data_IF_883236140926
#
_entry.id   IF_883236140926
#
_cell.length_a   1.000
_cell.length_b   1.000
_cell.length_c   1.000
_cell.angle_alpha   90.00
_cell.angle_beta   90.00
_cell.angle_gamma   90.00
#
_symmetry.space_group_name_H-M   'P 1'
#
loop_
_entity.id
_entity.type
_entity.pdbx_description
1 polymer ?
#
# COMPACT_ATOMS: atom_id res chain seq x y z
N UNK A 1 34.03 -8.71 -25.19
CA UNK A 1 33.20 -8.71 -23.99
C UNK A 1 34.35 -7.95 -22.98
N UNK A 2 34.64 -7.43 -22.53
CA UNK A 2 35.54 -6.97 -21.45
C UNK A 2 35.36 -5.58 -20.23
N UNK A 3 34.12 -5.23 -20.16
CA UNK A 3 33.71 -4.39 -19.53
C UNK A 3 33.01 -4.84 -17.93
N UNK A 4 32.79 -6.34 -18.19
CA UNK A 4 31.81 -6.72 -17.15
C UNK A 4 32.71 -7.20 -15.72
N UNK A 5 34.24 -7.32 -16.01
CA UNK A 5 35.11 -7.43 -15.24
C UNK A 5 35.83 -5.74 -14.23
N UNK A 6 34.99 -4.91 -14.30
CA UNK A 6 35.41 -3.48 -13.84
C UNK A 6 34.55 -3.30 -12.70
N UNK A 7 33.19 -4.15 -12.59
CA UNK A 7 32.28 -3.85 -11.87
C UNK A 7 32.60 -4.22 -10.35
N UNK A 8 33.23 -5.61 -10.00
CA UNK A 8 33.20 -6.33 -9.59
C UNK A 8 34.22 -6.16 -8.25
N UNK A 9 35.17 -4.77 -9.01
CA UNK A 9 35.86 -4.46 -7.59
C UNK A 9 35.89 -3.24 -6.97
N UNK A 10 34.86 -2.93 -7.24
CA UNK A 10 34.28 -1.70 -6.55
C UNK A 10 32.87 -2.18 -5.40
N UNK A 11 32.68 -3.37 -4.68
CA UNK A 11 32.25 -4.13 -3.97
C UNK A 11 32.84 -4.40 -2.33
N UNK A 12 34.86 -4.13 -2.73
CA UNK A 12 35.59 -4.57 -1.65
C UNK A 12 36.14 -3.27 -0.92
N UNK A 13 35.64 -2.21 -0.89
CA UNK A 13 35.29 -1.32 0.80
C UNK A 13 34.10 -1.33 1.37
N UNK A 14 34.12 -2.32 2.19
CA UNK A 14 33.32 -2.26 3.56
C UNK A 14 34.45 -1.87 4.51
N UNK A 15 34.44 -0.20 4.87
CA UNK A 15 34.72 -0.33 6.67
C UNK A 15 34.62 -0.95 7.09
N UNK A 16 35.09 -2.33 8.01
CA UNK A 16 34.54 -2.43 9.51
C UNK A 16 34.57 -1.62 10.54
N UNK A 17 33.97 -1.46 11.41
CA UNK A 17 34.68 -0.81 12.87
C UNK A 17 33.82 -1.74 13.78
N UNK A 18 34.09 -2.10 14.44
CA UNK A 18 34.02 -2.76 15.83
C UNK A 18 34.49 -1.84 16.69
N UNK A 19 33.57 -1.29 17.85
CA UNK A 19 34.42 -0.79 19.03
C UNK A 19 33.73 -1.04 20.33
N UNK A 20 33.55 -2.28 21.48
CA UNK A 20 32.98 -2.11 22.43
C UNK A 20 33.39 -0.88 23.44
N UNK A 21 32.71 -0.44 23.60
CA UNK A 21 32.96 -0.02 24.94
C UNK A 21 31.88 0.40 25.92
N UNK A 22 31.93 -0.83 26.90
CA UNK A 22 30.72 -0.44 28.13
C UNK A 22 30.81 0.87 29.15
N UNK A 23 29.96 1.24 29.91
CA UNK A 23 29.59 1.55 31.12
C UNK A 23 29.16 2.73 31.39
N UNK A 24 27.99 3.03 32.27
CA UNK A 24 26.52 3.71 32.98
C UNK A 24 26.78 4.38 32.67
N UNK A 25 25.64 5.46 32.73
CA UNK A 25 25.58 6.41 33.38
C UNK A 25 23.82 7.14 32.74
N UNK A 26 23.01 7.00 33.71
CA UNK A 26 21.71 6.84 33.87
C UNK A 26 21.40 8.32 33.90
N UNK A 27 20.48 9.31 32.95
CA UNK A 27 20.09 10.34 33.83
C UNK A 27 19.05 10.60 32.92
N UNK A 28 17.99 10.11 33.25
CA UNK A 28 16.29 10.60 32.73
C UNK A 28 16.33 12.07 32.22
N UNK A 29 16.25 12.29 31.07
CA UNK A 29 15.41 13.73 30.53
C UNK A 29 14.50 12.84 29.01
N UNK A 30 13.13 12.77 29.26
CA UNK A 30 12.36 13.09 28.05
C UNK A 30 12.99 12.15 26.82
N UNK A 31 12.87 11.30 25.93
CA UNK A 31 12.57 11.06 24.75
C UNK A 31 11.52 11.80 24.07
N UNK A 32 11.95 13.12 23.36
CA UNK A 32 11.40 13.66 22.21
C UNK A 32 10.60 12.22 21.27
N UNK A 33 9.35 12.01 21.25
CA UNK A 33 8.51 11.31 20.89
C UNK A 33 9.37 11.09 19.50
N UNK A 34 9.87 9.36 19.41
CA UNK A 34 10.42 9.38 18.27
C UNK A 34 9.97 9.07 16.87
N UNK A 35 10.11 10.05 15.99
CA UNK A 35 9.50 10.15 14.77
C UNK A 35 9.54 8.79 14.40
N UNK A 36 8.81 8.20 14.76
CA UNK A 36 8.66 6.47 14.27
C UNK A 36 8.92 6.46 12.94
N UNK A 37 9.80 5.81 12.28
CA UNK A 37 9.85 5.82 11.26
C UNK A 37 8.58 4.66 10.35
N UNK A 38 8.04 5.78 9.96
CA UNK A 38 6.43 5.34 9.17
C UNK A 38 6.91 4.23 8.36
N UNK A 39 6.49 3.05 8.47
CA UNK A 39 6.85 1.90 8.17
C UNK A 39 6.85 2.54 6.23
N UNK A 40 7.62 2.66 5.72
CA UNK A 40 7.09 2.62 4.38
C UNK A 40 6.39 1.79 3.73
N UNK A 41 5.01 2.04 3.67
CA UNK A 41 3.97 0.91 3.15
C UNK A 41 3.42 1.64 2.34
N UNK A 42 3.37 0.56 1.35
CA UNK A 42 3.05 0.73 -0.04
C UNK A 42 1.10 0.11 -0.21
N UNK A 43 0.66 0.22 0.95
CA UNK A 43 -1.03 0.08 1.08
C UNK A 43 -1.14 0.90 1.62
N UNK A 44 -2.69 1.35 1.00
CA UNK A 44 -3.51 2.51 1.39
C UNK A 44 -4.81 2.43 1.76
N UNK A 45 -5.76 3.02 2.27
CA UNK A 45 -6.84 3.14 2.73
C UNK A 45 -7.97 4.59 2.06
N UNK A 46 -7.28 5.20 1.56
CA UNK A 46 -7.44 6.44 0.18
C UNK A 46 -6.56 6.32 -0.98
N UNK A 47 -8.06 6.32 -1.87
CA UNK A 47 -7.50 6.76 -3.29
C UNK A 47 -6.90 8.08 -3.62
N UNK A 48 -6.54 9.14 -3.10
CA UNK A 48 -6.13 10.29 -2.79
C UNK A 48 -4.92 9.79 -2.28
N UNK A 49 -4.75 9.50 -0.95
CA UNK A 49 -3.45 9.37 -0.44
C UNK A 49 -2.46 8.88 -1.00
N UNK A 50 -2.83 7.08 -2.04
CA UNK A 50 -2.16 6.10 -2.39
C UNK A 50 -1.88 6.87 -3.97
N UNK A 51 -2.04 7.78 -4.78
CA UNK A 51 -2.02 8.42 -5.73
C UNK A 51 -1.26 9.63 -5.44
N UNK A 52 -1.16 10.29 -4.38
CA UNK A 52 -0.13 11.14 -4.30
C UNK A 52 1.12 10.39 -3.53
N UNK A 53 1.22 9.29 -2.96
CA UNK A 53 2.81 8.42 -2.62
C UNK A 53 2.94 8.13 -3.32
N UNK A 54 2.19 7.55 -4.76
CA UNK A 54 3.04 7.14 -5.82
C UNK A 54 3.55 7.91 -6.77
N UNK A 55 2.70 9.36 -6.80
CA UNK A 55 3.56 10.23 -8.09
C UNK A 55 4.54 11.05 -7.06
N UNK A 56 5.05 11.45 -5.60
CA UNK A 56 6.12 11.25 -4.95
C UNK A 56 7.20 10.18 -4.97
N UNK A 57 6.75 9.33 -4.82
CA UNK A 57 8.24 8.26 -5.45
C UNK A 57 8.27 7.30 -6.68
N UNK A 58 7.57 8.48 -7.16
CA UNK A 58 7.75 8.20 -8.96
C UNK A 58 7.28 7.01 -9.47
N UNK A 59 6.50 6.31 -9.01
CA UNK A 59 5.89 5.15 -9.37
C UNK A 59 4.99 5.28 -10.37
N UNK A 60 5.01 4.22 -11.40
CA UNK A 60 4.02 4.28 -12.36
C UNK A 60 2.82 3.72 -12.67
N UNK A 61 2.70 3.23 -11.17
CA UNK A 61 1.68 1.86 -11.32
C UNK A 61 0.92 2.15 -9.73
N UNK A 62 -0.97 2.55 -9.79
CA UNK A 62 -1.54 2.24 -8.88
C UNK A 62 -2.32 1.12 -8.53
N UNK A 63 -2.31 0.21 -8.01
CA UNK A 63 -3.27 -1.33 -8.13
C UNK A 63 -4.25 -0.65 -6.54
N UNK A 64 -5.65 -0.97 -7.42
CA UNK A 64 -7.19 -0.58 -6.76
C UNK A 64 -7.26 -1.44 -6.27
N UNK A 65 -7.66 -2.34 -5.04
CA UNK A 65 -8.13 -3.29 -4.54
C UNK A 65 -10.29 -2.64 -4.48
N UNK A 66 -11.20 -2.83 -5.48
CA UNK A 66 -12.11 -2.15 -5.16
C UNK A 66 -13.03 -2.89 -4.60
N UNK A 67 -13.90 -2.93 -4.06
CA UNK A 67 -14.95 -3.66 -3.60
C UNK A 67 -17.00 -2.77 -3.54
N UNK A 68 -17.27 -3.12 -4.18
CA UNK A 68 -18.87 -2.54 -4.00
C UNK A 68 -20.20 -3.68 -3.23
N UNK A 69 -19.51 -4.89 -3.42
CA UNK A 69 -20.85 -5.87 -3.27
C UNK A 69 -21.11 -6.12 -1.43
N UNK A 70 -20.31 -5.84 -0.64
CA UNK A 70 -19.71 -5.91 0.72
C UNK A 70 -19.26 -7.29 0.66
N UNK A 71 -18.07 -7.24 -0.10
CA UNK A 71 -17.29 -8.59 0.52
C UNK A 71 -16.10 -7.98 1.67
N UNK A 72 -15.29 -9.01 2.57
CA UNK A 72 -14.95 -8.91 3.49
C UNK A 72 -13.36 -7.68 3.73
N UNK A 73 -13.69 -6.33 3.91
CA UNK A 73 -12.86 -5.60 4.26
C UNK A 73 -11.34 -6.19 4.53
N UNK A 74 -10.74 -6.83 5.05
CA UNK A 74 -9.98 -8.16 5.77
C UNK A 74 -9.06 -8.85 4.70
N UNK A 75 -10.19 -9.50 3.62
CA UNK A 75 -9.33 -10.63 2.48
C UNK A 75 -8.93 -9.10 1.77
N UNK A 76 -9.28 -8.20 1.32
CA UNK A 76 -8.85 -7.28 0.24
C UNK A 76 -7.41 -6.57 0.97
N UNK A 77 -7.54 -6.59 2.27
CA UNK A 77 -6.19 -6.34 3.03
C UNK A 77 -5.22 -6.73 3.25
N UNK A 78 -5.63 -8.30 3.21
CA UNK A 78 -4.74 -9.48 3.41
C UNK A 78 -4.00 -9.28 1.93
N UNK A 79 -4.78 -9.77 0.82
CA UNK A 79 -4.45 -9.71 -0.56
C UNK A 79 -3.49 -8.46 -0.89
N UNK A 80 -3.43 -7.30 -0.66
CA UNK A 80 -2.98 -5.70 -0.64
C UNK A 80 -1.78 -5.93 0.14
N UNK A 81 -1.63 -6.79 1.37
CA UNK A 81 -0.35 -6.63 2.16
C UNK A 81 0.63 -7.95 1.53
N UNK A 82 0.05 -8.44 0.94
CA UNK A 82 0.61 -10.30 0.29
C UNK A 82 1.10 -9.51 -1.00
N UNK A 83 0.41 -8.55 -1.52
CA UNK A 83 1.17 -8.12 -2.96
C UNK A 83 2.76 -7.40 -2.37
N UNK A 84 2.12 -6.29 -1.14
CA UNK A 84 3.47 -5.30 -1.15
C UNK A 84 4.71 -6.41 -0.43
N UNK A 85 4.55 -7.45 0.00
CA UNK A 85 5.62 -8.23 0.38
C UNK A 85 6.36 -8.80 -0.66
N UNK A 86 5.52 -8.72 -2.14
CA UNK A 86 6.12 -9.26 -3.65
C UNK A 86 6.96 -7.81 -3.98
N UNK A 87 7.80 -8.47 -4.91
CA UNK A 87 8.73 -7.18 -5.62
C UNK A 87 7.88 -6.16 -6.57
N UNK A 88 6.05 -6.65 -6.73
CA UNK A 88 5.34 -5.49 -6.75
C UNK A 88 5.50 -3.86 -6.48
N UNK A 89 5.71 -4.56 -4.88
CA UNK A 89 5.82 -2.98 -4.36
C UNK A 89 6.87 -2.10 -4.60
N UNK A 90 7.70 -2.20 -5.51
CA UNK A 90 9.22 -1.22 -6.31
C UNK A 90 8.30 -0.46 -6.99
N UNK A 91 6.98 -1.05 -7.83
CA UNK A 91 6.48 -0.15 -8.91
C UNK A 91 4.91 0.18 -8.67
N UNK A 92 4.79 -0.53 -8.00
CA UNK A 92 3.10 -0.21 -7.27
C UNK A 92 3.05 0.54 -6.31
N UNK A 93 1.79 1.30 -5.73
CA UNK A 93 1.30 1.10 -4.28
C UNK A 93 -0.46 0.55 -4.61
N UNK A 94 -0.68 -0.02 -3.37
CA UNK A 94 -2.15 -0.74 -3.26
C UNK A 94 -3.20 0.16 -2.81
N UNK A 95 -4.08 0.01 -3.29
CA UNK A 95 -5.16 1.05 -2.22
C UNK A 95 -6.28 -0.38 -2.30
N UNK A 96 -7.18 -0.35 -0.76
CA UNK A 96 -7.73 -1.19 -0.53
C UNK A 96 -8.94 -0.06 -0.37
N UNK A 97 -10.12 -0.27 -1.43
CA UNK A 97 -11.64 0.87 -1.49
C UNK A 97 -12.36 -0.88 -1.32
N UNK A 98 -13.10 -0.67 0.12
CA UNK A 98 -14.05 -1.79 0.57
C UNK A 98 -14.68 -1.54 1.79
N UNK A 99 -15.75 -1.74 2.25
CA UNK A 99 -16.37 -1.11 3.75
C UNK A 99 -16.01 -2.04 4.61
N UNK A 100 -16.20 -0.96 5.63
CA UNK A 100 -15.75 -1.93 6.68
C UNK A 100 -16.94 -1.69 7.67
N UNK A 101 -17.55 -3.19 8.59
CA UNK A 101 -18.62 -3.16 8.71
C UNK A 101 -18.50 -2.44 9.55
N UNK A 102 -19.87 -2.04 10.09
CA UNK A 102 -20.18 -0.45 10.78
C UNK A 102 -20.19 -1.55 12.44
N UNK A 103 -19.53 -1.27 13.00
CA UNK A 103 -19.09 -1.38 14.49
C UNK A 103 -20.40 -1.16 15.37
N UNK A 104 -21.00 -2.38 15.64
CA UNK A 104 -22.66 -2.19 15.64
C UNK A 104 -23.19 -1.46 17.15
N UNK A 105 -22.24 -1.31 18.12
CA UNK A 105 -21.96 -0.36 18.88
C UNK A 105 -21.90 1.21 19.29
N UNK A 106 -21.80 1.72 18.51
CA UNK A 106 -21.27 2.95 18.69
C UNK A 106 -22.60 3.66 18.08
N UNK A 107 -23.63 4.44 19.37
CA UNK A 107 -24.88 5.28 18.87
C UNK A 107 -24.77 6.87 19.30
N UNK A 108 -24.89 7.40 18.44
CA UNK A 108 -25.62 6.98 17.18
C UNK A 108 -24.14 6.47 16.18
N UNK A 109 -24.97 5.57 15.30
CA UNK A 109 -24.03 4.57 14.29
C UNK A 109 -23.42 5.68 13.14
N UNK A 110 -22.14 5.88 13.34
CA UNK A 110 -20.64 6.41 12.51
C UNK A 110 -20.92 5.85 11.34
N UNK A 111 -21.07 6.51 10.16
CA UNK A 111 -20.52 6.25 8.68
C UNK A 111 -19.44 5.32 8.70
N UNK A 112 -19.35 4.59 8.26
CA UNK A 112 -17.99 3.61 7.54
C UNK A 112 -17.41 4.89 6.51
N UNK A 113 -16.38 5.68 7.52
CA UNK A 113 -15.16 6.26 6.27
C UNK A 113 -15.49 5.98 5.04
N UNK A 114 -14.99 4.78 4.71
CA UNK A 114 -14.68 4.03 3.22
C UNK A 114 -15.89 4.23 2.41
N UNK A 115 -16.96 4.60 2.85
CA UNK A 115 -17.79 4.59 1.61
C UNK A 115 -17.63 6.48 0.63
N UNK A 116 -16.97 7.29 1.72
CA UNK A 116 -16.63 8.19 0.78
C UNK A 116 -15.79 8.37 0.41
N UNK A 117 -14.76 7.24 0.66
CA UNK A 117 -13.38 6.75 -0.20
C UNK A 117 -13.81 6.14 -1.47
N UNK A 118 -14.30 5.45 -1.88
CA UNK A 118 -15.25 4.31 -2.70
C UNK A 118 -15.66 5.36 -3.38
N UNK A 119 -16.65 6.19 -2.85
CA UNK A 119 -17.59 7.68 -3.86
C UNK A 119 -16.46 8.00 -4.58
N UNK A 120 -15.42 8.88 -3.85
CA UNK A 120 -14.19 9.66 -4.71
C UNK A 120 -13.76 8.82 -5.64
N UNK A 121 -13.50 7.38 -5.63
CA UNK A 121 -12.67 6.83 -6.53
C UNK A 121 -13.66 6.65 -8.03
N UNK A 122 -15.13 6.21 -7.82
CA UNK A 122 -16.07 5.86 -8.75
C UNK A 122 -16.51 7.39 -9.50
N UNK A 123 -16.13 8.16 -8.46
CA UNK A 123 -16.33 9.61 -9.33
C UNK A 123 -15.45 9.90 -10.21
N UNK A 124 -14.21 9.98 -9.79
CA UNK A 124 -12.53 10.15 -10.69
C UNK A 124 -12.81 9.46 -12.05
N UNK A 125 -13.40 8.33 -12.32
CA UNK A 125 -13.88 7.26 -13.34
C UNK A 125 -15.02 6.79 -13.76
N UNK A 126 -16.06 8.30 -13.50
CA UNK A 126 -17.82 8.09 -13.56
C UNK A 126 -17.68 7.70 -15.23
N UNK A 127 -17.13 7.47 -16.04
CA UNK A 127 -17.00 6.95 -17.35
C UNK A 127 -17.26 5.68 -17.35
N UNK A 128 -16.06 4.90 -16.46
CA UNK A 128 -16.23 3.91 -16.34
C UNK A 128 -17.36 2.70 -15.76
N UNK A 129 -17.46 1.44 -16.20
CA UNK A 129 -18.43 0.47 -15.57
C UNK A 129 -17.55 -0.84 -14.70
N UNK A 130 -18.15 -0.53 -13.39
CA UNK A 130 -17.18 -1.45 -12.19
C UNK A 130 -18.35 -2.92 -12.36
N UNK A 131 -17.53 -3.97 -11.97
CA UNK A 131 -18.50 -4.76 -11.76
C UNK A 131 -19.15 -5.02 -10.52
N UNK A 132 -20.29 -5.56 -10.08
CA UNK A 132 -20.53 -5.63 -8.74
C UNK A 132 -19.94 -6.77 -7.69
N UNK A 133 -18.96 -7.92 -8.32
CA UNK A 133 -18.16 -8.65 -7.65
C UNK A 133 -16.42 -7.33 -7.37
N UNK A 134 -15.72 -8.06 -6.49
CA UNK A 134 -14.16 -8.01 -6.15
C UNK A 134 -13.32 -7.80 -7.54
N UNK A 135 -12.87 -6.50 -7.90
CA UNK A 135 -11.93 -6.76 -8.47
C UNK A 135 -10.85 -5.96 -8.07
N UNK A 136 -9.95 -6.09 -9.12
CA UNK A 136 -8.85 -5.24 -9.09
C UNK A 136 -7.92 -4.59 -9.88
N UNK A 137 -8.11 -2.94 -9.80
CA UNK A 137 -8.25 -2.16 -11.05
C UNK A 137 -6.53 -1.80 -10.78
N UNK A 138 -6.26 -1.81 -11.94
CA UNK A 138 -4.69 -1.32 -12.43
C UNK A 138 -4.70 -0.01 -13.07
N UNK A 139 -4.31 1.15 -12.39
CA UNK A 139 -4.13 2.41 -13.14
C UNK A 139 -2.35 2.74 -13.79
N UNK A 140 -2.15 3.23 -14.42
CA UNK A 140 -1.10 4.42 -15.15
C UNK A 140 -1.50 5.68 -14.08
N UNK A 141 0.06 5.91 -13.60
CA UNK A 141 0.23 6.69 -12.68
C UNK A 141 0.93 8.28 -14.08
N UNK A 142 0.51 9.26 -14.21
CA UNK A 142 0.48 10.28 -15.03
C UNK A 142 1.10 11.66 -13.93
N UNK A 143 1.60 12.46 -14.21
CA UNK A 143 2.02 13.59 -13.46
C UNK A 143 0.79 14.41 -13.05
N UNK A 144 -0.33 14.71 -13.77
CA UNK A 144 -1.32 14.74 -13.85
C UNK A 144 -2.44 14.12 -13.40
N UNK A 145 -2.70 13.11 -14.26
CA UNK A 145 -3.60 12.09 -14.22
C UNK A 145 -3.85 10.75 -13.64
N UNK A 146 -4.10 9.85 -13.67
CA UNK A 146 -4.41 8.30 -13.62
C UNK A 146 -5.46 8.17 -14.40
N UNK A 147 -4.79 7.10 -15.27
CA UNK A 147 -5.91 6.45 -16.56
C UNK A 147 -5.85 4.89 -15.87
N UNK A 148 -6.92 4.04 -16.23
CA UNK A 148 -7.56 2.94 -15.96
C UNK A 148 -7.06 1.99 -16.92
N UNK A 149 -6.01 1.14 -17.04
CA UNK A 149 -5.74 0.35 -17.62
C UNK A 149 -6.29 -1.17 -18.09
N UNK A 150 -6.75 -1.23 -17.01
CA UNK A 150 -6.93 -2.38 -16.65
C UNK A 150 -7.68 -2.97 -15.58
N UNK A 151 -9.29 -3.91 -15.97
CA UNK A 151 -10.21 -4.23 -14.91
C UNK A 151 -10.10 -5.24 -14.59
N UNK A 152 -9.28 -6.34 -13.70
CA UNK A 152 -10.19 -7.40 -13.47
C UNK A 152 -10.35 -8.15 -12.06
N UNK A 153 -11.63 -9.35 -12.38
CA UNK A 153 -12.10 -9.87 -11.13
C UNK A 153 -11.27 -10.46 -10.39
N UNK A 154 -11.55 -9.95 -8.70
CA UNK A 154 -10.54 -11.17 -7.93
C UNK A 154 -11.01 -12.26 -7.67
N UNK A 155 -10.12 -13.15 -8.22
CA UNK A 155 -10.34 -14.23 -8.06
C UNK A 155 -10.59 -14.66 -6.47
N UNK A 156 -10.88 -15.72 -6.53
CA UNK A 156 -12.07 -16.27 -5.12
C UNK A 156 -10.57 -16.56 -4.29
N UNK A 157 -10.55 -16.23 -3.26
CA UNK A 157 -9.66 -16.45 -2.15
C UNK A 157 -10.37 -17.43 -1.63
N UNK A 158 -10.03 -18.58 -1.37
CA UNK A 158 -10.94 -19.76 -0.17
C UNK A 158 -9.75 -19.24 1.18
N UNK A 159 -10.56 -18.57 1.89
CA UNK A 159 -9.83 -18.24 3.54
C UNK A 159 -9.23 -19.43 4.19
N UNK A 160 -9.26 -20.86 3.96
CA UNK A 160 -9.18 -22.11 4.47
C UNK A 160 -7.67 -22.48 3.74
N UNK A 161 -6.77 -21.61 2.83
CA UNK A 161 -5.34 -21.85 2.39
C UNK A 161 -4.86 -20.73 2.89
N UNK A 162 -5.03 -19.99 3.80
CA UNK A 162 -3.85 -18.96 3.80
C UNK A 162 -3.29 -19.65 5.58
N UNK A 163 -2.47 -20.28 5.60
CA UNK A 163 -1.61 -20.78 6.86
C UNK A 163 0.11 -20.12 6.68
#
# INVERSE_FOLDING_TARGET
MRFLLALFSLILVLPATEAFSTEDKQCQQEAEEDCSQVADTCVFYSYAEGLEHARDEGKLTLVVLLDTSGYSFETLAYAAHAMESSLLSTFADFVVLSRREAVPLIYPPVPDPMVGEIALFLEAFSDQTFPSQPVIVTLAIGASSAEIMDITEMPSINPEFVE
#
